data_IF_272459642468
#
_entry.id   IF_272459642468
#
_cell.length_a   1.000
_cell.length_b   1.000
_cell.length_c   1.000
_cell.angle_alpha   90.00
_cell.angle_beta   90.00
_cell.angle_gamma   90.00
#
_symmetry.space_group_name_H-M   'P 1'
#
loop_
_entity.id
_entity.type
_entity.pdbx_description
1 polymer ?
#
# COMPACT_ATOMS: atom_id res chain seq x y z
N UNK A 1 -6.21 -1.68 -4.06
CA UNK A 1 -6.99 0.30 -3.68
C UNK A 1 -8.52 0.16 -4.12
N UNK A 2 -9.20 -0.44 -3.36
CA UNK A 2 -10.66 0.53 -3.50
C UNK A 2 -10.57 1.39 -4.33
N UNK A 3 -11.28 1.96 -5.50
CA UNK A 3 -11.57 2.84 -6.23
C UNK A 3 -13.08 3.03 -6.34
N UNK A 4 -13.93 3.36 -5.64
CA UNK A 4 -15.65 3.33 -5.81
C UNK A 4 -15.56 4.33 -6.59
N UNK A 5 -16.84 4.35 -7.63
CA UNK A 5 -17.79 5.60 -8.25
C UNK A 5 -18.25 6.18 -6.93
N UNK A 6 -18.33 7.53 -7.20
CA UNK A 6 -18.84 8.48 -6.22
C UNK A 6 -20.52 7.63 -5.81
N UNK A 7 -20.38 7.24 -4.61
CA UNK A 7 -21.43 6.71 -3.91
C UNK A 7 -22.25 8.64 -3.29
N UNK A 8 -23.70 8.29 -2.81
CA UNK A 8 -24.18 9.23 -1.72
C UNK A 8 -23.51 8.91 -0.50
N UNK A 9 -23.15 9.70 0.23
CA UNK A 9 -22.89 9.83 1.78
C UNK A 9 -23.72 9.17 2.21
N UNK A 10 -24.97 9.14 2.86
CA UNK A 10 -25.74 7.99 3.51
C UNK A 10 -24.97 6.62 2.87
N UNK A 11 -24.84 6.23 1.74
CA UNK A 11 -24.98 4.46 1.29
C UNK A 11 -23.59 4.66 1.71
N UNK A 12 -22.73 5.26 2.16
CA UNK A 12 -21.10 5.33 2.42
C UNK A 12 -21.18 4.90 4.04
N UNK A 13 -22.67 5.48 4.82
CA UNK A 13 -22.60 5.28 5.89
C UNK A 13 -22.20 3.84 6.51
N UNK A 14 -23.31 2.89 5.51
CA UNK A 14 -23.82 1.35 5.68
C UNK A 14 -22.58 0.44 4.61
N UNK A 15 -21.32 1.30 4.30
CA UNK A 15 -20.81 0.40 3.54
C UNK A 15 -19.71 -0.66 4.55
N UNK A 16 -19.98 -1.73 3.58
CA UNK A 16 -19.11 -3.18 4.44
C UNK A 16 -17.98 -3.44 3.79
N UNK A 17 -17.72 -3.63 2.70
CA UNK A 17 -16.91 -3.97 2.03
C UNK A 17 -15.60 -2.88 2.37
N UNK A 18 -14.21 -3.26 2.90
CA UNK A 18 -13.32 -2.38 3.00
C UNK A 18 -13.20 -1.07 3.75
N UNK A 19 -14.23 -1.21 4.47
CA UNK A 19 -14.24 -0.39 5.87
C UNK A 19 -13.49 -1.18 6.60
N UNK A 20 -13.54 -0.67 7.69
CA UNK A 20 -12.46 -1.25 9.15
C UNK A 20 -13.43 -1.66 9.89
N UNK A 21 -14.69 -1.17 10.03
CA UNK A 21 -15.80 -1.80 10.99
C UNK A 21 -16.04 -3.45 10.89
N UNK A 22 -15.78 -4.25 9.95
CA UNK A 22 -16.11 -5.77 10.26
C UNK A 22 -15.16 -6.49 11.30
N UNK A 23 -14.02 -5.61 10.97
CA UNK A 23 -12.13 -6.11 11.77
C UNK A 23 -12.48 -5.44 12.60
N UNK A 24 -13.21 -4.24 13.51
CA UNK A 24 -13.41 -4.20 14.67
C UNK A 24 -14.86 -4.49 15.53
N UNK A 25 -15.54 -4.80 14.68
CA UNK A 25 -16.85 -5.30 15.28
C UNK A 25 -17.04 -6.28 17.07
N UNK A 26 -15.88 -7.12 16.65
CA UNK A 26 -16.00 -8.02 18.24
C UNK A 26 -15.33 -7.28 19.24
N UNK A 27 -14.32 -6.58 19.17
CA UNK A 27 -13.65 -5.91 19.90
C UNK A 27 -14.90 -4.88 20.14
N UNK A 28 -15.86 -3.99 19.52
CA UNK A 28 -17.23 -3.25 19.96
C UNK A 28 -17.67 -3.71 20.60
N UNK A 29 -18.58 -5.28 20.23
CA UNK A 29 -19.12 -6.18 21.17
C UNK A 29 -18.85 -6.18 22.53
N UNK A 30 -17.53 -6.73 22.34
CA UNK A 30 -17.01 -6.94 23.78
C UNK A 30 -16.80 -5.63 24.57
N UNK A 31 -16.60 -4.50 24.13
CA UNK A 31 -16.72 -3.20 24.89
C UNK A 31 -18.15 -3.08 25.45
N UNK A 32 -19.09 -3.22 24.50
CA UNK A 32 -20.35 -2.81 24.84
C UNK A 32 -21.45 -3.46 25.70
N UNK A 33 -20.63 -5.22 25.74
CA UNK A 33 -20.93 -6.08 26.70
C UNK A 33 -20.22 -5.94 28.19
N UNK A 34 -19.44 -5.30 28.15
CA UNK A 34 -18.54 -4.87 29.26
C UNK A 34 -19.09 -3.81 29.71
N UNK A 35 -19.24 -2.65 29.33
CA UNK A 35 -19.88 -1.06 29.65
C UNK A 35 -21.37 -1.52 30.37
N UNK A 36 -22.04 -2.64 29.64
CA UNK A 36 -23.08 -2.89 30.01
C UNK A 36 -23.33 -3.49 31.67
N UNK A 37 -22.13 -4.20 31.86
CA UNK A 37 -22.13 -5.29 33.07
C UNK A 37 -21.72 -3.88 33.77
N UNK A 38 -20.65 -3.42 33.72
CA UNK A 38 -20.25 -2.18 34.70
C UNK A 38 -21.27 -1.18 35.38
N UNK A 39 -22.97 -0.84 33.95
CA UNK A 39 -23.93 -0.23 34.46
C UNK A 39 -24.96 -1.21 35.03
N UNK A 40 -25.00 -2.31 34.50
CA UNK A 40 -25.68 -2.95 35.83
C UNK A 40 -24.95 -3.43 37.01
N UNK A 41 -23.73 -3.09 37.99
CA UNK A 41 -23.49 -3.42 38.99
C UNK A 41 -23.16 -2.03 39.40
N UNK A 42 -23.81 -0.61 39.11
CA UNK A 42 -23.61 0.78 39.30
C UNK A 42 -23.80 0.50 40.93
N UNK A 43 -24.44 0.62 40.80
CA UNK A 43 -25.03 0.84 42.77
C UNK A 43 -23.90 0.25 43.94
N UNK A 44 -23.58 -0.57 43.39
CA UNK A 44 -22.77 -1.57 44.25
C UNK A 44 -20.98 -0.96 43.97
N UNK A 45 -20.93 -0.91 42.74
CA UNK A 45 -19.88 -0.05 42.18
C UNK A 45 -19.42 1.39 43.29
N UNK A 46 -20.68 1.95 43.11
CA UNK A 46 -20.42 3.55 43.68
C UNK A 46 -20.59 3.42 45.21
N UNK A 47 -20.99 2.27 45.80
CA UNK A 47 -20.99 1.84 47.47
C UNK A 47 -19.70 1.73 47.84
N UNK A 48 -19.22 1.33 47.04
CA UNK A 48 -17.15 0.88 47.06
C UNK A 48 -16.46 1.55 46.81
N UNK A 49 -16.84 2.78 46.52
CA UNK A 49 -16.20 4.46 46.27
C UNK A 49 -15.30 3.73 44.58
N UNK A 50 -15.66 2.58 43.71
CA UNK A 50 -14.88 2.38 42.65
C UNK A 50 -15.31 3.49 41.55
N UNK A 51 -15.14 4.74 41.21
CA UNK A 51 -15.07 5.43 40.37
C UNK A 51 -14.08 6.53 39.99
N UNK A 52 -14.08 7.23 38.92
CA UNK A 52 -12.98 7.61 38.40
C UNK A 52 -13.41 8.89 38.06
N UNK A 53 -12.68 10.41 38.87
CA UNK A 53 -12.90 11.45 37.72
C UNK A 53 -13.38 11.69 36.65
N UNK A 54 -14.10 11.90 36.03
CA UNK A 54 -14.83 12.07 34.36
C UNK A 54 -13.29 13.28 33.48
N UNK A 55 -12.63 14.27 34.54
CA UNK A 55 -11.78 15.19 34.16
C UNK A 55 -10.43 14.44 33.25
N UNK A 56 -9.86 13.61 33.87
CA UNK A 56 -9.00 12.58 33.67
C UNK A 56 -9.18 11.84 32.21
N UNK A 57 -10.25 11.80 32.12
CA UNK A 57 -10.69 11.32 30.64
C UNK A 57 -10.60 12.02 29.91
N UNK A 58 -10.88 13.30 30.02
CA UNK A 58 -11.04 14.13 28.92
C UNK A 58 -9.13 14.72 28.73
N UNK A 59 -8.07 14.34 30.04
CA UNK A 59 -6.88 14.91 29.17
C UNK A 59 -5.90 14.08 28.28
N UNK A 60 -6.69 12.35 29.23
CA UNK A 60 -6.06 11.23 28.37
C UNK A 60 -6.74 11.35 26.66
N UNK A 61 -7.66 11.57 26.55
CA UNK A 61 -8.66 11.43 25.48
C UNK A 61 -7.94 12.64 24.98
N UNK A 62 -7.87 13.57 24.90
CA UNK A 62 -6.95 14.78 23.91
C UNK A 62 -5.25 14.35 23.50
N UNK A 63 -4.86 13.45 24.95
CA UNK A 63 -3.69 13.35 24.52
C UNK A 63 -3.16 12.06 23.54
N UNK A 64 -4.17 10.96 23.47
CA UNK A 64 -4.29 10.27 22.67
C UNK A 64 -5.00 10.40 21.52
N UNK A 65 -5.87 11.47 21.31
CA UNK A 65 -5.96 11.84 20.10
C UNK A 65 -5.03 12.57 19.69
N UNK A 66 -3.82 13.33 19.83
CA UNK A 66 -3.04 14.02 19.24
C UNK A 66 -1.62 12.63 18.61
N UNK A 67 -1.23 11.88 19.87
CA UNK A 67 -0.57 10.84 19.55
C UNK A 67 -0.77 9.48 18.28
N UNK A 68 -2.56 9.47 18.32
CA UNK A 68 -3.01 8.31 17.00
C UNK A 68 -2.86 9.98 15.92
N UNK A 69 -2.74 10.86 15.88
CA UNK A 69 -2.68 12.09 14.84
C UNK A 69 -1.41 11.76 14.55
N UNK A 70 -0.43 12.10 15.03
CA UNK A 70 1.15 11.89 14.90
C UNK A 70 1.25 10.51 14.01
N UNK A 71 1.04 9.32 14.18
CA UNK A 71 0.77 8.13 14.37
C UNK A 71 0.27 7.92 12.25
N UNK A 72 -1.22 8.59 12.25
CA UNK A 72 -1.91 8.08 11.18
C UNK A 72 -1.11 9.45 9.68
N UNK A 73 -0.47 10.22 10.35
CA UNK A 73 0.10 11.26 9.54
C UNK A 73 1.55 9.97 8.60
N UNK A 74 2.06 9.62 9.57
CA UNK A 74 3.24 8.94 9.74
C UNK A 74 2.94 7.64 8.34
N UNK A 75 2.19 6.93 8.65
CA UNK A 75 1.37 6.00 7.67
C UNK A 75 1.31 6.42 6.70
N UNK A 76 0.31 7.62 6.24
CA UNK A 76 -0.19 8.01 5.12
C UNK A 76 1.30 9.08 4.68
N UNK A 77 2.11 9.37 4.31
CA UNK A 77 3.47 9.59 4.18
C UNK A 77 4.03 9.03 3.72
N UNK A 78 3.79 7.80 4.13
CA UNK A 78 4.26 6.03 3.77
C UNK A 78 3.73 5.48 2.83
N UNK A 79 2.54 5.75 2.87
CA UNK A 79 1.39 5.60 1.29
C UNK A 79 1.94 5.92 0.63
N UNK A 80 1.26 7.36 0.64
CA UNK A 80 1.49 8.48 -0.48
C UNK A 80 3.22 8.06 -1.17
N UNK A 81 4.30 7.94 0.09
CA UNK A 81 5.34 8.05 -1.18
C UNK A 81 5.57 6.61 -2.02
N UNK A 82 4.88 5.36 -1.34
CA UNK A 82 4.93 4.19 -2.32
C UNK A 82 4.12 4.40 -3.61
N UNK A 83 2.91 5.24 -3.13
CA UNK A 83 2.22 5.76 -4.70
C UNK A 83 2.77 6.54 -5.68
N UNK A 84 3.64 7.31 -5.13
CA UNK A 84 4.39 8.29 -5.75
C UNK A 84 5.61 7.33 -6.65
N UNK A 85 6.39 6.51 -5.67
CA UNK A 85 7.19 5.74 -6.53
C UNK A 85 6.86 4.76 -7.33
N UNK A 86 5.62 4.32 -7.40
CA UNK A 86 5.13 3.40 -8.85
C UNK A 86 4.47 4.25 -10.02
N UNK A 87 3.84 5.72 -9.51
CA UNK A 87 3.78 6.66 -10.64
C UNK A 87 4.79 7.24 -11.32
N UNK A 88 6.12 7.00 -10.26
CA UNK A 88 7.35 7.51 -11.65
C UNK A 88 7.96 6.52 -12.27
N UNK A 89 7.53 4.71 -11.75
CA UNK A 89 7.90 3.45 -12.49
C UNK A 89 7.45 3.68 -13.71
N UNK A 90 5.79 4.03 -14.02
CA UNK A 90 4.82 4.00 -15.25
C UNK A 90 5.43 5.12 -15.58
N UNK A 91 6.12 6.62 -15.40
CA UNK A 91 6.71 7.53 -16.14
C UNK A 91 7.89 6.74 -16.68
N UNK A 92 9.42 6.48 -15.75
CA UNK A 92 9.87 6.14 -16.18
C UNK A 92 10.50 5.05 -17.76
N UNK A 93 10.01 4.22 -17.43
CA UNK A 93 9.40 2.90 -18.14
C UNK A 93 9.02 3.17 -19.37
N UNK A 94 7.96 4.21 -19.76
CA UNK A 94 7.25 4.82 -21.21
C UNK A 94 8.24 5.53 -21.34
N UNK A 95 9.18 6.45 -20.74
CA UNK A 95 10.01 7.20 -21.47
C UNK A 95 11.18 6.20 -21.79
N UNK A 96 11.75 5.39 -21.08
CA UNK A 96 12.25 4.19 -21.71
C UNK A 96 11.75 3.67 -22.75
N UNK A 97 10.69 3.02 -22.98
CA UNK A 97 10.25 2.78 -24.30
C UNK A 97 10.15 3.53 -25.47
N UNK A 98 9.26 4.53 -25.14
CA UNK A 98 9.74 5.63 -26.35
C UNK A 98 11.02 5.92 -26.82
N UNK A 99 12.03 5.38 -25.75
CA UNK A 99 13.54 6.12 -26.51
C UNK A 99 13.89 5.54 -27.03
N UNK A 100 13.71 4.03 -26.96
CA UNK A 100 14.02 2.55 -27.51
C UNK A 100 13.27 2.45 -29.05
N UNK A 101 11.98 3.61 -29.64
CA UNK A 101 11.48 3.62 -30.62
C UNK A 101 11.95 4.95 -31.33
N UNK A 102 12.49 5.48 -30.86
CA UNK A 102 12.84 6.90 -31.46
C UNK A 102 14.47 7.30 -31.36
N UNK A 103 15.08 6.41 -31.01
CA UNK A 103 16.50 7.14 -30.52
C UNK A 103 17.23 6.52 -31.56
N UNK A 104 16.78 4.66 -31.80
CA UNK A 104 17.34 3.89 -32.27
C UNK A 104 17.17 3.67 -33.94
N UNK A 105 18.17 3.42 -34.67
CA UNK A 105 18.06 3.26 -36.12
C UNK A 105 17.49 2.04 -36.05
N UNK A 106 15.79 2.08 -36.92
CA UNK A 106 15.01 0.92 -36.92
C UNK A 106 15.19 -0.02 -37.52
N UNK A 107 16.38 0.14 -38.88
CA UNK A 107 16.48 -0.92 -39.67
C UNK A 107 17.39 -2.14 -39.04
N UNK A 108 16.37 -3.05 -38.86
CA UNK A 108 16.55 -4.80 -38.50
C UNK A 108 16.63 -4.94 -36.77
N UNK A 109 16.26 -3.90 -36.04
CA UNK A 109 16.41 -4.00 -34.56
C UNK A 109 15.13 -4.38 -33.81
N UNK A 110 13.90 -4.52 -34.58
CA UNK A 110 12.74 -4.53 -33.79
C UNK A 110 12.93 -5.72 -32.99
N UNK A 111 13.04 -6.88 -33.20
CA UNK A 111 13.02 -8.05 -32.17
C UNK A 111 13.81 -7.35 -30.45
N UNK A 112 15.43 -7.07 -30.73
CA UNK A 112 15.88 -6.49 -29.52
C UNK A 112 15.48 -5.18 -28.86
N UNK A 113 14.36 -4.55 -29.70
CA UNK A 113 13.35 -3.47 -29.11
C UNK A 113 12.33 -3.96 -27.79
N UNK A 114 11.78 -5.26 -28.74
CA UNK A 114 10.76 -6.34 -28.13
C UNK A 114 11.03 -6.80 -26.71
N UNK A 115 12.76 -6.88 -27.48
CA UNK A 115 12.82 -7.94 -26.14
C UNK A 115 13.46 -7.03 -24.74
N UNK A 116 13.99 -5.65 -24.84
CA UNK A 116 14.12 -4.17 -24.02
C UNK A 116 12.86 -4.16 -23.46
N UNK A 117 11.60 -3.84 -23.91
CA UNK A 117 10.57 -3.63 -23.91
C UNK A 117 9.90 -4.99 -22.92
N UNK A 118 10.00 -6.04 -22.98
CA UNK A 118 9.49 -7.47 -22.13
C UNK A 118 10.39 -7.42 -20.89
N UNK A 119 11.70 -7.13 -21.05
CA UNK A 119 12.65 -6.39 -19.88
C UNK A 119 12.26 -5.62 -18.73
N UNK A 120 11.46 -4.19 -19.73
CA UNK A 120 11.11 -3.70 -18.43
C UNK A 120 9.52 -3.65 -18.08
N UNK A 121 8.68 -4.67 -18.54
CA UNK A 121 7.80 -5.31 -17.76
C UNK A 121 8.08 -6.45 -17.00
N UNK A 122 9.17 -7.21 -16.90
CA UNK A 122 9.42 -8.14 -16.21
C UNK A 122 10.24 -7.43 -14.63
N UNK A 123 10.54 -5.99 -15.01
CA UNK A 123 11.11 -5.62 -13.58
C UNK A 123 10.15 -4.83 -12.96
N UNK A 124 8.53 -4.23 -13.88
CA UNK A 124 7.67 -4.48 -12.81
C UNK A 124 7.41 -5.21 -12.46
N UNK A 125 6.56 -6.43 -12.54
CA UNK A 125 6.37 -7.69 -12.07
C UNK A 125 6.87 -8.24 -11.35
N UNK A 126 8.65 -8.52 -11.58
CA UNK A 126 9.36 -8.61 -10.36
C UNK A 126 9.58 -7.53 -9.41
N UNK A 127 8.98 -6.39 -9.46
CA UNK A 127 9.32 -5.46 -8.36
C UNK A 127 8.03 -5.68 -7.44
N UNK A 128 6.46 -5.78 -8.37
CA UNK A 128 5.26 -6.74 -7.58
C UNK A 128 5.19 -7.50 -6.73
N UNK A 129 6.52 -8.69 -7.40
CA UNK A 129 6.51 -9.54 -6.34
C UNK A 129 7.42 -9.76 -5.24
N UNK A 130 8.47 -8.94 -5.47
CA UNK A 130 9.60 -8.68 -4.40
C UNK A 130 8.71 -7.80 -3.36
N UNK A 131 8.01 -6.82 -3.62
CA UNK A 131 7.32 -6.21 -2.47
C UNK A 131 6.54 -6.92 -1.85
N UNK A 132 5.20 -7.81 -2.47
CA UNK A 132 4.40 -9.39 -1.89
C UNK A 132 5.22 -10.69 -1.44
N UNK A 133 6.26 -10.60 -1.57
CA UNK A 133 6.96 -12.09 -1.43
C UNK A 133 5.81 -12.77 -2.13
N UNK A 134 5.86 -13.21 -3.07
CA UNK A 134 5.06 -13.93 -4.31
C UNK A 134 5.83 -14.62 -5.19
N UNK A 135 5.56 -15.52 -5.43
CA UNK A 135 6.35 -16.47 -6.76
C UNK A 135 6.11 -15.92 -8.24
N UNK A 136 7.49 -14.76 -9.19
CA UNK A 136 7.19 -14.53 -10.08
C UNK A 136 7.26 -15.15 -11.75
N UNK A 137 7.77 -16.41 -11.21
CA UNK A 137 7.90 -17.65 -12.33
C UNK A 137 7.26 -17.17 -13.36
N UNK A 138 5.91 -17.42 -13.09
CA UNK A 138 4.82 -17.57 -14.26
C UNK A 138 4.87 -15.90 -15.25
N UNK A 139 5.15 -15.00 -14.98
CA UNK A 139 5.41 -13.63 -15.55
C UNK A 139 6.59 -13.45 -16.01
N UNK A 140 8.00 -14.47 -15.18
CA UNK A 140 9.30 -14.57 -15.79
C UNK A 140 9.37 -15.36 -17.16
N UNK A 141 8.86 -16.45 -16.87
CA UNK A 141 8.68 -17.37 -18.26
C UNK A 141 7.79 -16.66 -19.62
N UNK A 142 6.44 -16.13 -19.30
CA UNK A 142 6.05 -15.69 -20.26
C UNK A 142 6.92 -14.01 -20.48
N UNK A 143 7.68 -13.72 -20.00
CA UNK A 143 8.22 -12.43 -20.77
C UNK A 143 10.01 -12.77 -21.22
N UNK A 144 10.62 -13.81 -20.18
CA UNK A 144 11.99 -13.80 -20.67
C UNK A 144 12.30 -15.04 -21.18
N UNK A 145 11.81 -15.36 -22.95
CA UNK A 145 11.65 -16.41 -23.37
C UNK A 145 13.19 -16.76 -23.87
N UNK A 146 14.27 -16.17 -23.75
CA UNK A 146 15.25 -16.01 -24.38
C UNK A 146 16.87 -16.16 -23.34
N UNK A 147 16.95 -16.91 -22.34
CA UNK A 147 17.68 -17.55 -21.49
C UNK A 147 18.20 -16.84 -19.90
N UNK A 148 16.66 -16.02 -19.36
CA UNK A 148 17.86 -15.92 -17.91
C UNK A 148 17.43 -16.66 -17.21
N UNK A 149 16.64 -17.84 -17.09
CA UNK A 149 15.74 -18.90 -16.24
C UNK A 149 16.86 -19.09 -14.98
N UNK A 150 17.37 -19.70 -15.52
CA UNK A 150 18.66 -20.70 -14.27
C UNK A 150 19.39 -19.07 -13.65
N UNK A 151 20.01 -17.98 -13.91
CA UNK A 151 20.37 -16.92 -13.31
C UNK A 151 19.74 -15.89 -12.31
N UNK A 152 18.40 -15.84 -13.25
CA UNK A 152 17.07 -15.36 -12.63
C UNK A 152 16.54 -15.77 -11.10
N UNK A 153 16.44 -17.19 -11.63
CA UNK A 153 15.80 -18.39 -10.56
C UNK A 153 16.68 -18.03 -9.15
N UNK A 154 18.16 -17.80 -9.17
CA UNK A 154 19.34 -17.96 -8.45
C UNK A 154 19.15 -16.11 -7.41
N UNK A 155 18.28 -15.31 -8.14
CA UNK A 155 18.79 -13.80 -8.20
C UNK A 155 18.05 -13.77 -7.04
N UNK A 156 18.55 -13.17 -5.91
CA UNK A 156 17.60 -12.73 -4.69
C UNK A 156 16.53 -11.35 -5.07
N UNK A 157 17.55 -10.62 -5.68
CA UNK A 157 17.14 -9.04 -5.99
C UNK A 157 16.87 -9.15 -7.48
N UNK A 158 15.38 -9.96 -7.77
CA UNK A 158 15.40 -9.78 -9.21
C UNK A 158 15.26 -8.57 -10.07
N UNK A 159 14.31 -7.48 -9.39
CA UNK A 159 14.82 -6.17 -9.81
C UNK A 159 15.61 -5.38 -10.64
N UNK A 160 16.67 -6.00 -9.47
CA UNK A 160 17.88 -4.70 -9.45
C UNK A 160 18.61 -5.52 -10.91
N UNK A 161 18.29 -6.97 -10.72
CA UNK A 161 18.93 -7.76 -11.34
C UNK A 161 18.48 -7.34 -13.35
N UNK A 162 17.35 -7.74 -13.52
CA UNK A 162 17.01 -7.26 -14.59
C UNK A 162 17.25 -5.65 -15.09
N UNK A 163 17.34 -4.84 -14.06
CA UNK A 163 17.63 -3.60 -14.21
C UNK A 163 19.29 -3.72 -15.08
N UNK A 164 20.17 -4.26 -14.04
CA UNK A 164 21.25 -4.62 -15.06
C UNK A 164 21.09 -5.30 -16.28
N UNK A 165 20.14 -6.25 -16.76
CA UNK A 165 20.01 -6.91 -17.90
C UNK A 165 19.75 -5.74 -18.79
N UNK A 166 18.71 -4.65 -18.61
CA UNK A 166 18.51 -3.48 -19.26
C UNK A 166 19.82 -2.75 -19.82
N UNK A 167 20.91 -2.23 -19.18
CA UNK A 167 21.90 -1.57 -18.90
C UNK A 167 22.79 -2.18 -19.59
N UNK A 168 23.01 -3.96 -19.44
CA UNK A 168 23.94 -4.63 -20.98
C UNK A 168 23.30 -4.76 -21.98
N UNK A 169 21.91 -4.58 -21.98
CA UNK A 169 21.15 -4.52 -23.51
C UNK A 169 21.61 -2.77 -24.17
N UNK A 170 21.56 -1.79 -23.64
CA UNK A 170 21.52 -0.92 -24.25
C UNK A 170 23.24 -0.21 -24.19
N UNK A 171 24.23 -1.05 -23.68
CA UNK A 171 25.65 -1.20 -24.07
C UNK A 171 25.78 -1.97 -25.08
N UNK A 172 25.19 -2.99 -25.57
CA UNK A 172 25.65 -3.94 -26.63
C UNK A 172 24.61 -3.30 -27.82
N UNK A 173 23.31 -2.51 -27.68
CA UNK A 173 22.92 -1.47 -28.71
C UNK A 173 24.16 -0.53 -28.92
N UNK A 174 24.61 0.33 -28.45
CA UNK A 174 25.58 1.16 -28.83
C UNK A 174 26.99 0.44 -29.65
N UNK A 175 27.47 -0.88 -28.58
CA UNK A 175 28.24 -1.37 -29.98
C UNK A 175 28.47 -1.49 -30.98
N UNK A 176 26.66 -2.30 -31.19
CA UNK A 176 26.16 -2.51 -32.37
C UNK A 176 26.06 -1.52 -33.33
N UNK A 177 26.45 0.25 -32.82
CA UNK A 177 26.54 1.12 -33.81
C UNK A 177 24.85 1.90 -33.93
N UNK A 178 23.79 1.25 -32.93
CA UNK A 178 22.55 1.58 -32.31
C UNK A 178 22.32 2.86 -32.07
N UNK A 179 23.30 2.82 -31.11
CA UNK A 179 22.92 4.18 -30.42
C UNK A 179 24.21 4.86 -30.20
N UNK A 180 24.40 6.18 -29.99
CA UNK A 180 25.65 7.36 -30.03
C UNK A 180 25.93 7.70 -28.57
N UNK A 181 26.73 8.61 -27.90
CA UNK A 181 26.86 8.31 -26.74
C UNK A 181 25.99 9.17 -26.05
N UNK A 182 25.22 10.41 -26.58
CA UNK A 182 24.71 11.18 -26.19
C UNK A 182 23.24 10.49 -25.97
N UNK A 183 22.83 9.65 -26.91
CA UNK A 183 21.59 9.00 -26.29
C UNK A 183 21.80 7.82 -25.86
N UNK A 184 23.23 7.12 -25.32
CA UNK A 184 22.98 6.14 -24.51
C UNK A 184 22.62 7.26 -23.03
N UNK A 185 23.50 8.34 -22.89
CA UNK A 185 23.33 9.46 -21.30
C UNK A 185 21.71 9.54 -21.16
N UNK A 186 20.78 9.88 -22.16
CA UNK A 186 19.48 10.11 -22.34
C UNK A 186 19.03 8.52 -21.12
N UNK A 187 18.92 7.21 -21.99
CA UNK A 187 19.02 6.24 -21.30
C UNK A 187 19.57 6.08 -19.84
N UNK A 188 20.54 6.07 -19.48
CA UNK A 188 21.31 5.83 -18.81
C UNK A 188 20.50 6.57 -17.14
N UNK A 189 19.99 7.84 -17.43
CA UNK A 189 19.44 8.82 -16.84
C UNK A 189 17.76 7.98 -16.02
N UNK A 190 17.28 7.54 -17.20
CA UNK A 190 15.70 6.77 -16.56
C UNK A 190 16.27 5.20 -15.95
N UNK A 191 17.67 4.92 -16.11
CA UNK A 191 17.87 3.34 -15.51
C UNK A 191 18.40 3.77 -14.60
N UNK A 192 19.12 5.08 -14.08
CA UNK A 192 19.00 5.14 -12.83
C UNK A 192 17.80 5.84 -12.09
N UNK A 193 16.94 6.78 -12.38
CA UNK A 193 15.55 6.39 -11.98
C UNK A 193 14.58 5.76 -11.80
N UNK A 194 14.67 4.40 -12.69
CA UNK A 194 14.15 2.99 -12.30
C UNK A 194 15.11 2.34 -11.08
N UNK A 195 16.35 2.31 -10.82
CA UNK A 195 16.66 2.22 -9.58
C UNK A 195 16.70 3.05 -8.32
N UNK A 196 16.74 4.22 -8.46
CA UNK A 196 16.03 5.41 -7.19
C UNK A 196 14.60 4.60 -6.87
N UNK A 197 13.81 4.37 -7.85
CA UNK A 197 12.30 4.06 -7.30
C UNK A 197 12.53 2.34 -6.72
N UNK A 198 13.21 1.53 -7.49
CA UNK A 198 13.71 0.14 -6.76
C UNK A 198 14.13 0.60 -4.99
N UNK A 199 15.17 0.86 -4.85
CA UNK A 199 15.59 1.28 -3.68
C UNK A 199 14.69 1.90 -2.87
N UNK A 200 13.68 2.80 -3.06
CA UNK A 200 12.75 3.86 -2.89
C UNK A 200 11.46 2.79 -2.21
N UNK A 201 11.35 1.40 -2.93
CA UNK A 201 10.30 0.53 -2.71
C UNK A 201 10.41 -0.06 -1.60
N UNK A 202 11.90 -0.67 -1.44
CA UNK A 202 12.88 -1.59 -0.93
C UNK A 202 12.91 -1.27 0.57
N UNK A 203 13.28 0.27 0.55
CA UNK A 203 13.61 1.13 1.87
C UNK A 203 11.80 0.94 3.08
N UNK A 204 10.75 1.18 1.70
CA UNK A 204 9.52 1.42 2.63
C UNK A 204 9.87 -0.01 3.02
N UNK A 205 9.62 -1.25 2.12
CA UNK A 205 9.31 -2.30 2.80
C UNK A 205 10.18 -2.83 4.18
N UNK A 206 11.73 -2.77 3.96
CA UNK A 206 12.68 -2.92 4.91
C UNK A 206 12.55 -2.23 6.39
N UNK A 207 11.85 -0.93 6.41
CA UNK A 207 11.79 0.14 7.33
C UNK A 207 10.67 0.20 7.79
N UNK A 208 9.67 -0.53 8.91
CA UNK A 208 8.56 -0.44 9.10
C UNK A 208 8.54 0.69 10.04
N UNK A 209 7.24 1.27 10.60
CA UNK A 209 7.38 2.37 11.41
C UNK A 209 8.14 1.52 13.43
N UNK A 210 8.36 2.10 13.88
CA UNK A 210 8.96 1.20 15.43
C UNK A 210 7.65 0.86 16.01
N UNK A 211 7.87 -0.55 15.84
CA UNK A 211 6.75 -1.39 16.66
C UNK A 211 6.13 -1.08 17.82
N UNK A 212 6.69 -0.32 18.87
CA UNK A 212 6.87 0.07 19.90
C UNK A 212 5.61 1.18 19.83
N UNK A 213 5.62 1.81 18.84
CA UNK A 213 3.92 3.18 18.86
C UNK A 213 2.97 2.22 18.78
N UNK A 214 2.54 1.15 17.75
CA UNK A 214 1.57 0.57 17.49
C UNK A 214 1.05 -0.15 19.18
N UNK A 215 2.67 -0.68 19.45
CA UNK A 215 1.66 -1.36 20.67
C UNK A 215 1.82 -0.55 22.03
N UNK A 216 2.13 0.93 21.91
CA UNK A 216 1.64 2.00 23.22
C UNK A 216 0.50 2.18 22.72
N UNK A 217 -0.16 2.68 21.60
CA UNK A 217 -1.10 2.81 20.91
C UNK A 217 -2.30 1.78 21.38
N UNK A 218 -2.05 0.78 20.88
CA UNK A 218 -3.10 -0.33 21.28
C UNK A 218 -3.08 -0.64 22.53
N UNK A 219 -2.25 -0.47 23.47
CA UNK A 219 -2.40 -0.77 24.81
C UNK A 219 -3.12 0.66 25.50
N UNK A 220 -2.75 1.61 25.16
CA UNK A 220 -3.38 2.94 25.75
C UNK A 220 -5.05 3.46 25.23
N UNK A 221 -5.19 3.08 24.04
CA UNK A 221 -6.66 3.38 23.41
C UNK A 221 -7.40 2.43 24.31
N UNK A 222 -7.06 0.74 24.35
CA UNK A 222 -8.26 -0.21 25.00
C UNK A 222 -8.51 0.12 26.39
N UNK A 223 -6.71 0.41 27.28
CA UNK A 223 -7.00 0.60 28.47
C UNK A 223 -7.82 1.98 29.17
N UNK A 224 -7.89 2.64 28.04
CA UNK A 224 -8.43 3.95 27.84
C UNK A 224 -10.35 3.66 28.05
N UNK A 225 -10.85 2.88 26.63
CA UNK A 225 -11.92 2.52 26.32
C UNK A 225 -12.77 2.00 27.72
N UNK A 226 -11.66 0.59 28.33
CA UNK A 226 -12.40 -0.06 29.25
C UNK A 226 -12.50 0.83 30.66
N UNK A 227 -11.43 1.67 30.98
CA UNK A 227 -11.65 2.84 32.49
C UNK A 227 -12.42 4.15 32.01
N UNK A 228 -13.41 4.05 30.83
CA UNK A 228 -13.83 5.34 30.76
C UNK A 228 -15.31 4.79 31.27
N UNK A 229 -15.84 3.63 31.08
CA UNK A 229 -17.34 3.80 32.25
C UNK A 229 -17.04 4.29 33.49
N UNK A 230 -16.20 4.01 34.24
CA UNK A 230 -15.68 3.91 35.87
C UNK A 230 -15.98 6.15 36.18
N UNK A 231 -15.52 6.08 34.97
CA UNK A 231 -15.58 7.96 34.94
C UNK A 231 -17.10 8.41 34.83
N UNK A 232 -18.16 7.97 34.29
CA UNK A 232 -19.61 8.14 34.06
C UNK A 232 -20.87 7.81 34.71
N UNK A 233 -20.21 6.64 35.63
CA UNK A 233 -20.93 5.82 37.14
C UNK A 233 -22.01 6.45 37.41
N UNK A 234 -21.61 7.86 37.78
CA UNK A 234 -22.70 9.06 38.64
C UNK A 234 -23.50 10.02 37.73
N UNK A 235 -22.99 10.06 36.38
CA UNK A 235 -23.97 11.02 35.60
C UNK A 235 -24.68 10.62 34.25
N UNK A 236 -24.42 9.03 33.86
CA UNK A 236 -25.11 8.59 32.79
C UNK A 236 -26.08 7.69 33.26
N UNK A 237 -26.80 7.46 31.86
CA UNK A 237 -27.99 6.66 32.25
C UNK A 237 -27.67 5.04 31.51
N UNK A 238 -28.90 4.37 30.96
CA UNK A 238 -28.73 3.11 30.57
C UNK A 238 -27.89 3.80 28.59
N UNK A 239 -28.24 4.48 28.32
CA UNK A 239 -27.48 5.25 27.24
C UNK A 239 -25.90 4.84 26.98
N UNK A 240 -25.21 4.83 28.29
CA UNK A 240 -24.08 4.90 28.32
C UNK A 240 -23.24 3.90 27.43
N UNK A 241 -23.48 2.80 27.39
CA UNK A 241 -22.80 1.83 26.14
C UNK A 241 -22.55 1.89 25.06
N UNK A 242 -23.83 2.68 24.65
CA UNK A 242 -23.94 3.27 23.11
C UNK A 242 -22.91 4.42 22.97
N UNK A 243 -22.75 5.43 24.19
CA UNK A 243 -21.97 6.32 23.91
C UNK A 243 -20.25 5.93 24.41
N UNK A 244 -19.84 5.36 24.58
CA UNK A 244 -19.26 4.63 24.90
C UNK A 244 -18.19 3.68 23.73
N UNK A 245 -19.03 2.84 23.06
CA UNK A 245 -19.00 1.93 21.64
C UNK A 245 -18.86 3.15 20.73
N UNK A 246 -19.02 4.36 21.08
CA UNK A 246 -19.19 5.08 19.88
C UNK A 246 -17.85 5.57 19.83
N UNK A 247 -17.33 6.19 20.92
CA UNK A 247 -15.74 6.73 21.81
C UNK A 247 -14.88 6.10 21.24
N UNK A 248 -14.98 4.29 21.72
CA UNK A 248 -14.32 3.54 21.45
C UNK A 248 -14.19 3.34 20.02
N UNK A 249 -15.06 2.91 18.76
CA UNK A 249 -15.52 3.01 17.64
C UNK A 249 -14.26 4.08 17.21
N UNK A 250 -14.25 5.46 17.38
CA UNK A 250 -13.37 6.35 17.17
C UNK A 250 -12.09 6.40 17.01
N UNK A 251 -11.45 5.86 18.19
CA UNK A 251 -10.23 5.72 18.37
C UNK A 251 -9.66 4.60 17.97
N UNK A 252 -10.34 3.20 18.08
CA UNK A 252 -9.74 1.87 17.41
C UNK A 252 -9.93 2.07 15.85
N UNK A 253 -10.87 2.84 15.32
CA UNK A 253 -10.85 3.11 14.13
C UNK A 253 -10.01 3.88 13.23
N UNK A 254 -9.09 5.13 14.10
CA UNK A 254 -8.63 5.79 13.82
C UNK A 254 -7.10 5.11 14.02
N UNK A 255 -6.93 4.11 14.68
CA UNK A 255 -5.67 3.28 14.82
C UNK A 255 -5.71 2.29 13.48
N UNK A 256 -6.90 1.34 13.30
CA UNK A 256 -7.03 0.64 12.26
C UNK A 256 -6.76 1.28 10.64
N UNK A 257 -6.93 2.25 10.78
CA UNK A 257 -6.78 3.21 9.01
C UNK A 257 -4.89 3.32 8.91
N UNK A 258 -4.71 3.77 10.16
CA UNK A 258 -3.20 3.76 10.70
C UNK A 258 -2.15 2.18 10.21
N UNK A 259 -2.72 1.55 11.26
CA UNK A 259 -2.75 -0.12 10.31
C UNK A 259 -2.26 -0.17 8.89
N UNK A 260 -3.74 0.13 8.37
CA UNK A 260 -3.69 -0.27 7.18
C UNK A 260 -2.82 0.27 5.79
N UNK A 261 -2.68 1.74 6.30
CA UNK A 261 -2.06 2.33 5.57
C UNK A 261 -0.38 2.02 5.71
N UNK A 262 0.06 1.63 6.65
CA UNK A 262 1.11 1.39 7.07
C UNK A 262 2.10 -0.11 6.32
N UNK A 263 1.31 -0.68 5.74
CA UNK A 263 1.58 -1.47 4.68
C UNK A 263 1.04 -1.32 2.97
N UNK A 264 2.09 -0.34 2.51
CA UNK A 264 1.14 -0.08 1.29
C UNK A 264 0.96 -0.99 -0.02
N UNK A 265 2.01 -1.96 0.16
CA UNK A 265 2.48 -2.95 -1.01
C UNK A 265 1.69 -4.40 -0.22
N UNK A 266 0.62 -4.41 0.84
CA UNK A 266 0.15 -5.71 0.72
C UNK A 266 -1.24 -6.29 0.23
N UNK A 267 -1.98 -6.88 0.39
CA UNK A 267 -2.99 -7.37 -0.59
C UNK A 267 -4.68 -7.24 0.29
N UNK A 268 -4.82 -6.33 1.22
CA UNK A 268 -5.89 -5.38 2.08
C UNK A 268 -6.61 -4.78 0.90
N UNK A 269 -7.94 -4.45 1.25
CA UNK A 269 -8.70 -3.85 -0.21
C UNK A 269 -8.22 -2.26 -0.45
N UNK A 270 -7.61 -1.61 0.64
CA UNK A 270 -7.13 -0.10 0.50
C UNK A 270 -6.01 0.10 0.15
N UNK A 271 -4.86 -0.96 0.32
CA UNK A 271 -3.12 -1.07 -0.12
C UNK A 271 -3.23 -0.59 -1.33
N UNK A 272 -2.08 -0.32 -1.56
CA UNK A 272 -2.10 -0.46 -3.38
C UNK A 272 -2.13 -1.63 -4.17
N UNK A 273 -3.06 -0.71 -5.31
CA UNK A 273 -3.24 -2.12 -6.13
C UNK A 273 -2.42 -2.69 -7.21
N UNK A 274 -1.18 -3.53 -6.95
CA UNK A 274 -0.23 -3.65 -7.31
C UNK A 274 0.14 -4.34 -8.74
N UNK A 275 -1.18 -5.33 -8.55
CA UNK A 275 -1.50 -6.02 -10.02
C UNK A 275 -1.79 -5.55 -11.29
N UNK A 276 -3.19 -4.49 -10.44
CA UNK A 276 -4.07 -3.86 -12.18
C UNK A 276 -2.71 -2.46 -12.14
N UNK A 277 -1.71 -2.01 -11.44
CA UNK A 277 -0.99 -0.87 -11.80
C UNK A 277 0.65 -1.70 -12.61
N UNK A 278 0.76 -3.16 -12.30
CA UNK A 278 1.52 -3.79 -13.52
C UNK A 278 1.09 -4.01 -14.47
N UNK A 279 -0.12 -4.85 -14.28
CA UNK A 279 -0.84 -4.93 -16.15
C UNK A 279 -1.12 -3.56 -16.65
N UNK A 280 -1.69 -2.12 -16.25
CA UNK A 280 -1.60 -0.66 -16.81
C UNK A 280 -0.42 -0.65 -17.40
N UNK A 281 0.65 -1.04 -16.81
CA UNK A 281 2.02 -0.29 -17.02
C UNK A 281 2.17 -1.19 -18.23
N UNK A 282 2.45 -2.46 -18.15
CA UNK A 282 2.11 -3.62 -19.20
C UNK A 282 1.70 -3.21 -20.77
N UNK A 283 0.23 -3.39 -20.60
CA UNK A 283 0.06 -2.77 -21.47
C UNK A 283 -0.05 -1.30 -22.24
N UNK A 284 0.31 -0.44 -21.37
CA UNK A 284 1.18 0.81 -22.15
C UNK A 284 2.52 0.79 -22.67
N UNK A 285 3.40 0.03 -22.16
CA UNK A 285 4.44 -0.43 -22.99
C UNK A 285 4.31 -1.51 -24.27
N UNK A 286 3.06 -2.65 -24.02
CA UNK A 286 3.34 -3.38 -25.38
C UNK A 286 2.37 -2.27 -26.70
N UNK A 287 1.24 -1.50 -25.90
CA UNK A 287 0.90 -0.69 -27.30
C UNK A 287 2.06 0.15 -27.84
N UNK A 288 3.14 0.49 -26.68
CA UNK A 288 4.51 1.49 -27.27
C UNK A 288 5.12 0.71 -28.17
N UNK A 289 5.08 -0.86 -28.09
CA UNK A 289 5.80 -1.73 -28.97
C UNK A 289 5.09 -2.12 -30.38
N UNK A 290 3.67 -1.40 -30.63
CA UNK A 290 2.72 -1.50 -31.66
C UNK A 290 2.25 -3.26 -31.29
N UNK A 291 2.36 -3.63 -30.76
CA UNK A 291 1.63 -5.39 -30.13
C UNK A 291 0.29 -4.74 -29.27
N UNK A 292 -0.51 -6.26 -29.64
CA UNK A 292 -2.20 -5.92 -29.82
C UNK A 292 -2.22 -6.10 -27.85
N UNK A 293 -2.84 -5.11 -27.49
CA UNK A 293 -3.17 -5.13 -25.82
C UNK A 293 -4.49 -6.03 -25.54
N UNK A 294 -4.11 -6.85 -24.56
CA UNK A 294 -5.74 -7.37 -24.18
C UNK A 294 -5.96 -6.66 -23.33
N UNK A 295 -7.36 -6.10 -23.90
CA UNK A 295 -8.49 -5.31 -22.48
C UNK A 295 -8.52 -6.15 -21.25
N UNK A 296 -8.43 -5.61 -20.37
CA UNK A 296 -9.24 -5.98 -19.00
C UNK A 296 -10.39 -5.85 -18.81
N UNK A 297 -11.07 -6.71 -19.09
CA UNK A 297 -12.52 -6.25 -18.73
C UNK A 297 -12.64 -5.03 -17.01
N UNK A 298 -13.31 -4.24 -17.50
CA UNK A 298 -13.71 -2.74 -16.62
C UNK A 298 -14.73 -4.09 -15.36
N UNK A 299 -14.26 -4.01 -14.52
CA UNK A 299 -14.90 -4.63 -13.12
C UNK A 299 -16.17 -3.03 -12.73
N UNK A 300 -17.28 -3.93 -12.86
CA UNK A 300 -18.55 -3.35 -13.11
C UNK A 300 -18.85 -2.57 -11.63
N UNK A 301 -18.72 -2.72 -10.59
CA UNK A 301 -18.59 -2.06 -9.57
C UNK A 301 -17.31 -1.42 -8.50
N UNK A 302 -16.34 -2.03 -8.83
CA UNK A 302 -15.18 -0.73 -8.81
C UNK A 302 -13.75 -0.56 -10.08
N UNK A 303 -13.05 -0.07 -9.84
CA UNK A 303 -11.88 0.43 -10.48
C UNK A 303 -10.48 -0.07 -9.52
N UNK A 304 -9.78 -1.07 -10.36
CA UNK A 304 -8.73 -1.94 -9.47
C UNK A 304 -8.16 -1.12 -10.89
N UNK A 305 -6.98 -0.15 -10.24
CA UNK A 305 -6.34 0.48 -10.84
C UNK A 305 -4.69 0.28 -10.38
#
# INVERSE_FOLDING_TARGET
>A
MIIKKKKNWFIILFEWNGSVLPQLLPRLVLLFIFCSVVIYFKKELILYNVFIDPSIFTLFGIALAIFMGFRNTVSYERYWEARKLWGALLNDTRSLAIQTHTLLDRKNYKKQQTEFINLLIALVHALKHQLRDTDPKTDMDRLLTNGYDEELQVAVFKPVFILKELGIWINTAKRDGKLNKMTQVAFDSNLKNLSDIIGGCERIASTPIPYTYSVLLHRTVYLYCFLLPFGFLKSMSCILPFVIVFVGYTFVALEAIADELEDPFGIEPNDLALESMSVMIENTLIEIDDRKITVCPESADYYVI
#
